data_IF_318901431871
#
_entry.id   IF_318901431871
#
_cell.length_a   1.000
_cell.length_b   1.000
_cell.length_c   1.000
_cell.angle_alpha   90.00
_cell.angle_beta   90.00
_cell.angle_gamma   90.00
#
_symmetry.space_group_name_H-M   'P 1'
#
loop_
_entity.id
_entity.type
_entity.pdbx_description
1 polymer ?
#
# COMPACT_ATOMS: atom_id res chain seq x y z
N UNK A 1 -8.74 34.81 14.06
CA UNK A 1 -7.55 34.83 13.74
C UNK A 1 -7.56 33.66 12.64
N UNK A 2 -6.63 35.10 11.52
CA UNK A 2 -7.25 33.43 9.94
C UNK A 2 -5.98 32.19 9.96
N UNK A 3 -6.85 31.34 9.65
CA UNK A 3 -6.12 29.75 9.82
C UNK A 3 -5.17 30.20 8.49
N UNK A 4 -3.72 30.10 8.96
CA UNK A 4 -2.87 30.22 7.64
C UNK A 4 -3.30 28.52 6.89
N UNK A 5 -3.61 29.02 5.66
CA UNK A 5 -3.65 27.95 4.79
C UNK A 5 -2.59 26.52 4.28
N UNK A 6 -2.67 25.47 4.74
CA UNK A 6 -1.56 24.71 5.37
C UNK A 6 -0.77 23.73 3.88
N UNK A 7 -1.40 24.70 2.81
CA UNK A 7 -0.68 24.40 1.34
C UNK A 7 0.16 25.03 0.85
N UNK A 8 1.15 25.87 1.30
CA UNK A 8 2.28 26.42 0.59
C UNK A 8 2.95 25.64 -0.91
N UNK A 9 2.91 24.62 -1.31
CA UNK A 9 3.20 23.58 -1.94
C UNK A 9 2.62 24.12 -3.43
N UNK A 10 1.52 24.68 -3.69
CA UNK A 10 0.20 24.92 -4.72
C UNK A 10 0.03 26.33 -4.99
N UNK A 11 0.37 27.05 -4.23
CA UNK A 11 0.12 28.25 -3.74
C UNK A 11 0.54 29.73 -4.85
N UNK A 12 1.32 29.32 -5.89
CA UNK A 12 1.81 30.31 -6.50
C UNK A 12 1.15 31.88 -6.82
N UNK A 13 -0.03 31.77 -7.41
CA UNK A 13 -0.63 32.75 -7.71
C UNK A 13 -2.07 32.96 -7.04
N UNK A 14 -2.42 32.31 -5.95
CA UNK A 14 -3.45 32.24 -5.05
C UNK A 14 -2.87 32.97 -3.51
N UNK A 15 -3.69 34.25 -3.65
CA UNK A 15 -3.96 34.62 -2.36
C UNK A 15 -4.38 34.25 -1.16
N UNK A 16 -4.98 33.26 -1.36
CA UNK A 16 -5.63 32.66 -0.17
C UNK A 16 -5.51 31.00 -0.40
N UNK A 17 -5.73 29.71 0.60
CA UNK A 17 -5.63 28.32 0.14
C UNK A 17 -6.84 27.80 -0.83
N UNK A 18 -6.98 26.44 -0.70
CA UNK A 18 -8.03 25.96 -1.27
C UNK A 18 -8.89 25.79 -0.22
N UNK A 19 -10.99 26.17 -0.69
CA UNK A 19 -11.91 25.92 0.09
C UNK A 19 -11.82 24.72 0.96
N UNK A 20 -12.34 24.45 1.66
CA UNK A 20 -12.51 23.57 2.66
C UNK A 20 -13.41 22.35 2.30
N UNK A 21 -14.47 22.80 1.39
CA UNK A 21 -14.86 21.97 0.41
C UNK A 21 -13.98 21.41 -0.36
N UNK A 22 -13.33 22.14 -1.08
CA UNK A 22 -11.99 21.34 -2.09
C UNK A 22 -11.09 20.46 -1.34
N UNK A 23 -10.57 20.74 -0.01
CA UNK A 23 -9.77 20.41 0.57
C UNK A 23 -10.46 18.75 0.67
N UNK A 24 -11.87 18.84 1.20
CA UNK A 24 -12.62 17.85 1.55
C UNK A 24 -12.72 16.18 -0.08
N UNK A 25 -12.87 17.26 -1.15
CA UNK A 25 -13.09 16.37 -2.16
C UNK A 25 -11.84 16.13 -2.84
N UNK A 26 -10.59 16.66 -2.50
CA UNK A 26 -9.53 16.05 -3.31
C UNK A 26 -8.67 15.14 -2.46
N UNK A 27 -9.15 14.98 -1.16
CA UNK A 27 -8.46 14.14 0.17
C UNK A 27 -8.64 12.73 -0.23
N UNK A 28 -7.32 12.12 -1.06
CA UNK A 28 -7.36 10.71 -0.51
C UNK A 28 -6.45 9.58 0.72
N UNK A 29 -5.94 10.67 1.67
CA UNK A 29 -5.41 9.53 2.53
C UNK A 29 -5.97 9.39 3.32
N UNK A 30 -7.82 9.29 3.06
CA UNK A 30 -7.90 7.91 3.98
C UNK A 30 -8.13 6.98 3.56
N UNK A 31 -7.81 6.45 2.49
CA UNK A 31 -7.57 5.55 1.79
C UNK A 31 -6.47 4.71 1.34
N UNK A 32 -5.52 6.03 0.76
CA UNK A 32 -4.11 6.17 -0.02
C UNK A 32 -2.89 5.90 0.99
N UNK A 33 -3.21 5.90 2.23
CA UNK A 33 -2.08 5.85 3.28
C UNK A 33 -1.83 3.89 3.52
N UNK A 34 -2.54 3.51 2.93
CA UNK A 34 -2.01 2.02 2.73
C UNK A 34 -1.08 2.00 1.78
N UNK A 35 -0.47 2.76 1.17
CA UNK A 35 0.57 3.22 -0.08
C UNK A 35 1.87 3.83 0.23
N UNK A 36 1.68 3.66 1.96
CA UNK A 36 2.91 4.30 2.57
C UNK A 36 4.21 3.71 2.70
N UNK A 37 4.22 2.20 2.60
CA UNK A 37 5.21 1.13 2.24
C UNK A 37 5.85 1.50 0.96
N UNK A 38 5.23 1.49 -0.11
CA UNK A 38 5.60 1.32 -1.56
C UNK A 38 6.09 2.69 -1.53
N UNK A 39 5.23 4.00 -1.24
CA UNK A 39 6.10 5.34 -1.41
C UNK A 39 7.50 5.42 -0.97
N UNK A 40 7.72 4.60 0.50
CA UNK A 40 8.59 4.81 0.63
C UNK A 40 9.94 4.47 -0.13
N UNK A 41 9.65 3.24 -0.33
CA UNK A 41 10.25 1.79 -0.80
C UNK A 41 10.62 2.86 -2.60
N UNK A 42 9.43 3.13 -3.19
CA UNK A 42 9.86 3.93 -4.80
C UNK A 42 10.74 4.94 -4.71
N UNK A 43 10.48 5.78 -3.54
CA UNK A 43 11.22 7.22 -3.08
C UNK A 43 12.33 6.79 -2.92
N UNK A 44 12.48 5.59 -2.14
CA UNK A 44 14.29 4.98 -1.89
C UNK A 44 15.13 5.02 -2.88
N UNK A 45 14.76 4.28 -4.24
CA UNK A 45 14.98 3.73 -5.24
C UNK A 45 15.05 5.02 -6.13
N UNK A 46 14.33 6.08 -6.15
CA UNK A 46 14.34 7.32 -6.90
C UNK A 46 15.22 8.05 -6.33
N UNK A 47 15.81 8.55 -5.00
CA UNK A 47 17.11 8.53 -4.41
C UNK A 47 18.22 8.17 -4.98
N UNK A 48 18.31 6.85 -5.11
CA UNK A 48 19.54 6.17 -5.20
C UNK A 48 19.70 6.26 -6.54
N UNK A 49 18.58 6.11 -7.66
CA UNK A 49 18.82 6.48 -8.98
C UNK A 49 19.58 8.12 -9.00
N UNK A 50 18.86 9.14 -8.67
CA UNK A 50 19.34 10.53 -8.72
C UNK A 50 20.83 10.20 -8.17
N UNK A 51 20.97 9.70 -6.79
CA UNK A 51 22.28 10.51 -6.88
C UNK A 51 23.75 9.69 -7.91
N UNK A 52 23.17 8.20 -8.10
CA UNK A 52 23.94 7.16 -9.43
C UNK A 52 24.22 7.90 -10.55
N UNK A 53 23.25 8.64 -10.91
CA UNK A 53 23.32 9.19 -11.89
C UNK A 53 23.44 11.07 -11.44
N UNK A 54 24.43 11.31 -10.77
CA UNK A 54 25.06 12.50 -10.25
C UNK A 54 24.22 13.47 -10.15
N UNK A 55 22.79 13.89 -10.09
CA UNK A 55 21.45 14.73 -10.32
C UNK A 55 21.66 14.92 -8.45
N UNK A 56 21.90 14.59 -7.74
CA UNK A 56 21.91 14.70 -6.65
C UNK A 56 23.01 14.12 -5.96
N UNK A 57 23.84 14.90 -4.39
CA UNK A 57 25.16 14.31 -3.92
C UNK A 57 24.68 12.59 -3.61
N UNK A 58 25.55 12.14 -3.00
CA UNK A 58 25.27 10.67 -2.24
C UNK A 58 25.24 11.15 -0.61
N UNK A 59 25.77 12.21 -0.04
CA UNK A 59 25.03 12.80 0.82
C UNK A 59 24.02 12.86 1.26
N UNK A 60 22.66 13.58 0.14
CA UNK A 60 21.58 13.85 -0.02
C UNK A 60 20.35 12.61 -0.48
N UNK A 61 21.21 11.69 -0.79
CA UNK A 61 20.60 10.28 -0.99
C UNK A 61 20.50 9.94 0.24
N UNK A 62 21.79 9.68 1.20
CA UNK A 62 21.81 8.65 2.14
C UNK A 62 20.90 9.49 3.37
N UNK A 63 20.82 10.63 3.81
CA UNK A 63 19.95 11.80 4.36
C UNK A 63 18.34 11.45 4.04
N UNK A 64 18.04 11.48 2.53
CA UNK A 64 16.78 11.12 2.77
C UNK A 64 16.29 9.46 2.94
N UNK A 65 17.29 8.63 2.53
CA UNK A 65 17.07 7.39 2.37
C UNK A 65 16.83 7.20 3.95
N UNK A 66 17.36 7.64 5.10
CA UNK A 66 17.39 7.48 6.12
C UNK A 66 15.93 8.47 6.90
N UNK A 67 15.82 9.23 6.63
CA UNK A 67 14.70 9.68 6.64
C UNK A 67 13.34 9.08 6.57
N UNK A 68 13.60 8.53 5.17
CA UNK A 68 12.05 7.78 4.61
C UNK A 68 12.01 6.45 5.42
N UNK A 69 13.02 6.12 5.60
CA UNK A 69 13.06 4.87 6.98
C UNK A 69 12.64 5.04 8.60
N UNK A 70 12.70 6.57 8.94
CA UNK A 70 12.64 6.98 9.61
C UNK A 70 10.68 6.84 10.20
N UNK A 71 10.35 7.43 8.45
CA UNK A 71 8.91 8.16 8.92
C UNK A 71 7.94 6.97 8.52
N UNK A 72 8.62 5.32 7.86
CA UNK A 72 8.63 4.34 7.77
C UNK A 72 7.91 3.48 8.77
N UNK A 73 9.03 3.95 9.80
CA UNK A 73 9.09 3.19 11.33
C UNK A 73 7.64 4.07 12.15
N UNK A 74 7.41 5.43 12.10
CA UNK A 74 6.63 5.90 12.51
C UNK A 74 5.14 5.42 12.34
N UNK A 75 5.08 5.32 10.63
CA UNK A 75 3.89 4.72 10.23
C UNK A 75 3.71 3.17 11.04
N UNK A 76 4.29 2.27 11.21
CA UNK A 76 4.52 1.10 11.48
C UNK A 76 4.30 1.13 13.05
N UNK A 77 4.56 2.03 13.68
CA UNK A 77 4.30 2.34 15.00
C UNK A 77 2.56 3.04 15.52
N UNK A 78 2.46 3.54 14.30
CA UNK A 78 1.40 3.99 14.56
C UNK A 78 1.48 5.23 15.17
N UNK A 79 2.48 6.42 15.36
CA UNK A 79 3.21 7.09 16.00
C UNK A 79 2.74 8.78 14.71
N UNK A 80 3.05 7.93 13.50
CA UNK A 80 2.93 9.30 12.34
C UNK A 80 1.58 9.86 12.45
N UNK A 81 1.11 11.09 12.32
CA UNK A 81 0.12 11.72 11.97
C UNK A 81 -0.69 12.46 10.75
N UNK A 82 -1.17 11.49 10.23
CA UNK A 82 -1.74 12.22 8.76
C UNK A 82 -2.57 13.24 8.54
N UNK A 83 -2.39 13.88 7.80
CA UNK A 83 -3.05 15.09 7.98
C UNK A 83 -3.97 15.52 6.27
N UNK A 84 -5.27 15.19 6.54
CA UNK A 84 -6.42 15.83 5.45
C UNK A 84 -5.67 16.79 4.67
N UNK A 85 -5.25 18.02 5.06
CA UNK A 85 -5.02 19.02 4.74
C UNK A 85 -3.94 19.18 3.64
N UNK A 86 -3.11 17.85 3.94
CA UNK A 86 -1.95 17.22 2.95
C UNK A 86 -2.27 16.50 2.09
N UNK A 87 -3.81 16.13 1.70
CA UNK A 87 -4.09 15.53 0.36
C UNK A 87 -3.99 14.09 0.33
N UNK A 88 -2.55 13.82 0.17
CA UNK A 88 -2.34 12.39 -0.17
C UNK A 88 -1.46 11.58 0.50
N UNK A 89 -1.32 10.81 0.41
CA UNK A 89 0.20 10.07 1.40
C UNK A 89 1.35 10.72 0.91
N UNK A 90 1.42 10.90 -0.23
CA UNK A 90 2.56 11.37 -0.40
C UNK A 90 3.09 12.96 -0.40
N UNK A 91 2.37 13.43 -0.51
CA UNK A 91 2.29 15.21 0.26
C UNK A 91 2.47 15.08 2.02
N UNK A 92 2.01 14.03 2.58
CA UNK A 92 2.45 13.72 4.34
C UNK A 92 4.22 13.21 3.92
N UNK A 93 4.06 12.51 3.77
CA UNK A 93 5.58 11.89 3.41
C UNK A 93 6.51 12.95 3.12
N UNK A 94 5.97 13.95 2.26
CA UNK A 94 7.27 14.70 1.74
C UNK A 94 7.41 16.00 2.69
N UNK A 95 5.56 16.41 3.40
CA UNK A 95 6.25 17.34 4.11
C UNK A 95 6.77 16.88 5.45
N UNK A 96 6.48 15.39 6.72
CA UNK A 96 7.28 15.08 7.30
C UNK A 96 8.54 14.58 7.46
N UNK A 97 9.01 14.55 6.32
CA UNK A 97 10.90 14.51 5.50
C UNK A 97 11.27 15.64 5.54
N UNK A 98 10.60 16.71 4.79
CA UNK A 98 11.27 18.30 4.84
C UNK A 98 11.44 18.84 6.55
N UNK A 99 10.35 18.31 7.56
CA UNK A 99 9.99 18.20 9.26
C UNK A 99 12.04 17.61 9.36
N UNK A 100 12.13 16.43 9.21
CA UNK A 100 12.97 15.90 9.97
C UNK A 100 14.93 16.21 9.09
N UNK A 101 14.89 16.26 7.92
CA UNK A 101 15.93 16.00 7.59
C UNK A 101 16.14 17.90 6.36
N UNK A 102 15.20 19.14 6.41
CA UNK A 102 15.44 20.44 5.92
C UNK A 102 15.45 20.13 4.76
N UNK A 103 16.10 21.11 4.11
CA UNK A 103 16.54 21.53 2.72
C UNK A 103 16.80 19.86 1.62
N UNK A 104 17.43 18.92 1.95
CA UNK A 104 17.55 17.78 0.86
C UNK A 104 16.01 17.46 0.88
N UNK A 105 15.40 17.16 1.72
CA UNK A 105 13.42 16.82 1.24
C UNK A 105 13.17 17.02 -0.43
N UNK A 106 13.53 18.24 -0.68
CA UNK A 106 12.98 18.84 -1.59
C UNK A 106 13.70 18.28 -2.69
N UNK A 107 15.15 18.02 -2.90
CA UNK A 107 15.55 17.28 -4.06
C UNK A 107 14.75 15.82 -4.46
N UNK A 108 14.44 15.06 -3.19
CA UNK A 108 13.57 13.68 -3.42
C UNK A 108 12.79 14.00 -4.87
N UNK A 109 11.81 15.00 -4.98
CA UNK A 109 10.99 15.48 -6.24
C UNK A 109 11.80 15.83 -7.66
N UNK A 110 12.88 15.82 -7.58
CA UNK A 110 13.81 15.90 -8.79
C UNK A 110 13.37 15.04 -10.11
N UNK A 111 13.24 15.52 -11.30
CA UNK A 111 12.50 14.79 -12.24
C UNK A 111 11.29 13.59 -12.30
N UNK A 112 10.40 14.21 -11.08
CA UNK A 112 9.45 13.16 -10.86
C UNK A 112 8.15 14.05 -10.92
N UNK A 113 6.84 13.40 -11.39
CA UNK A 113 5.29 13.79 -11.51
C UNK A 113 4.54 12.70 -10.42
N UNK A 114 3.79 13.51 -9.67
CA UNK A 114 3.05 12.75 -9.05
C UNK A 114 2.48 11.48 -9.24
N UNK A 115 1.95 12.06 -10.90
CA UNK A 115 1.09 10.89 -11.52
C UNK A 115 2.41 9.15 -11.82
N UNK A 116 3.38 9.24 -12.44
CA UNK A 116 4.32 8.50 -11.85
C UNK A 116 4.63 7.55 -10.66
N UNK A 117 4.74 7.99 -9.60
CA UNK A 117 4.66 8.09 -8.29
C UNK A 117 3.65 6.91 -7.95
N UNK A 118 2.48 7.59 -8.25
CA UNK A 118 1.38 7.05 -7.80
C UNK A 118 0.86 5.64 -8.54
N UNK A 119 1.19 5.67 -9.85
CA UNK A 119 1.25 4.80 -10.65
C UNK A 119 2.14 3.85 -10.09
N UNK A 120 3.96 4.06 -9.60
CA UNK A 120 4.34 2.60 -9.23
C UNK A 120 4.15 2.10 -8.08
N UNK A 121 3.23 2.95 -6.86
CA UNK A 121 3.14 2.59 -5.86
C UNK A 121 1.97 1.54 -5.78
N UNK A 122 0.77 2.02 -6.53
CA UNK A 122 -0.38 1.44 -6.74
C UNK A 122 0.08 0.22 -7.84
N UNK A 123 1.05 0.05 -8.15
CA UNK A 123 1.54 -1.39 -9.16
C UNK A 123 2.36 -2.28 -7.75
N UNK A 124 3.57 -1.76 -7.06
CA UNK A 124 4.04 -2.42 -6.30
C UNK A 124 2.75 -2.70 -5.02
N UNK A 125 1.82 -2.05 -4.64
CA UNK A 125 0.60 -2.96 -3.55
C UNK A 125 0.57 -3.97 -4.38
N UNK A 126 -0.38 -3.86 -5.55
CA UNK A 126 -0.81 -5.23 -6.00
C UNK A 126 0.01 -6.23 -6.27
N UNK A 127 1.21 -6.40 -6.16
CA UNK A 127 2.35 -7.43 -6.13
C UNK A 127 2.23 -7.77 -4.65
N UNK A 128 2.97 -7.02 -3.79
CA UNK A 128 2.51 -7.19 -2.48
C UNK A 128 1.28 -8.07 -2.40
N UNK A 129 -0.07 -7.23 -2.40
CA UNK A 129 -1.43 -8.27 -2.76
C UNK A 129 -1.62 -9.63 -3.31
N UNK A 130 -0.90 -9.78 -4.15
CA UNK A 130 -1.29 -11.05 -5.05
C UNK A 130 -0.37 -11.99 -4.32
N UNK A 131 0.64 -11.78 -3.76
CA UNK A 131 2.00 -12.53 -3.08
C UNK A 131 1.15 -13.07 -1.60
N UNK A 132 0.65 -11.88 -1.08
CA UNK A 132 -0.07 -12.51 -0.12
C UNK A 132 -1.61 -13.04 0.01
N UNK A 133 -2.49 -12.88 -0.89
CA UNK A 133 -3.12 -13.86 -1.66
C UNK A 133 -2.85 -15.16 -1.85
N UNK A 134 -1.80 -15.40 -3.09
CA UNK A 134 -1.60 -16.55 -2.95
C UNK A 134 -0.99 -17.38 -1.55
N UNK A 135 -0.26 -17.15 -0.71
CA UNK A 135 -0.19 -17.53 0.28
C UNK A 135 -1.29 -17.84 1.61
N UNK A 136 -2.11 -16.86 1.24
CA UNK A 136 -3.41 -17.44 1.80
C UNK A 136 -4.37 -18.53 1.53
N UNK A 137 -4.51 -18.43 -0.29
CA UNK A 137 -5.17 -19.96 -0.46
C UNK A 137 -3.96 -21.25 -0.50
N UNK A 138 -2.80 -21.04 -0.61
CA UNK A 138 -1.85 -21.95 -0.50
C UNK A 138 -2.38 -22.94 1.05
N UNK A 139 -2.64 -21.55 2.14
CA UNK A 139 -2.80 -21.97 3.73
C UNK A 139 -4.43 -22.72 3.49
N UNK A 140 -5.29 -22.03 3.15
CA UNK A 140 -7.07 -23.00 2.45
C UNK A 140 -6.73 -24.45 2.32
N UNK A 141 -5.81 -24.33 0.79
CA UNK A 141 -5.57 -25.49 -0.09
C UNK A 141 -5.02 -26.55 1.00
N UNK A 142 -3.71 -26.39 2.17
CA UNK A 142 -3.49 -27.06 2.77
C UNK A 142 -4.37 -27.60 3.90
N UNK A 143 -5.37 -26.62 4.18
CA UNK A 143 -6.27 -27.00 5.38
C UNK A 143 -7.26 -27.96 4.70
N UNK A 144 -7.76 -28.03 3.41
CA UNK A 144 -8.98 -28.48 2.50
C UNK A 144 -8.02 -30.11 2.56
N UNK A 145 -6.99 -30.33 1.92
CA UNK A 145 -6.48 -31.40 1.73
C UNK A 145 -6.42 -32.21 3.36
N UNK A 146 -6.08 -31.46 4.12
CA UNK A 146 -6.02 -32.29 5.50
C UNK A 146 -7.20 -33.07 6.06
N UNK A 147 -8.40 -31.83 5.87
CA UNK A 147 -9.61 -32.57 6.05
C UNK A 147 -10.43 -33.26 4.71
N UNK A 148 -9.40 -33.67 3.82
CA UNK A 148 -10.03 -34.83 2.67
C UNK A 148 -9.35 -35.66 3.01
N UNK A 149 -8.14 -36.47 3.66
CA UNK A 149 -7.12 -37.07 4.63
C UNK A 149 -8.01 -37.94 5.01
N UNK A 150 -8.13 -36.75 6.54
CA UNK A 150 -8.88 -37.48 7.67
C UNK A 150 -10.39 -37.85 7.00
N UNK A 151 -11.13 -37.52 6.47
CA UNK A 151 -12.06 -38.05 5.85
C UNK A 151 -12.52 -38.93 5.02
N UNK A 152 -11.54 -38.92 4.42
CA UNK A 152 -11.20 -39.77 2.50
C UNK A 152 -12.24 -40.70 2.69
N UNK A 153 -12.56 -41.61 3.79
CA UNK A 153 -13.69 -43.09 3.89
C UNK A 153 -14.89 -42.69 4.48
N UNK A 154 -15.32 -41.26 4.90
CA UNK A 154 -16.22 -40.71 6.01
C UNK A 154 -17.49 -40.78 5.01
N UNK A 155 -18.44 -41.37 4.68
CA UNK A 155 -19.39 -41.26 4.04
C UNK A 155 -20.91 -40.42 4.18
N UNK A 156 -20.74 -39.74 3.03
CA UNK A 156 -22.49 -38.74 3.48
C UNK A 156 -23.07 -38.83 2.22
N UNK A 157 -24.57 -38.30 2.23
CA UNK A 157 -25.06 -37.65 1.08
C UNK A 157 -24.98 -37.21 0.41
N UNK A 158 -24.68 -37.00 -0.74
CA UNK A 158 -25.35 -36.20 -1.96
C UNK A 158 -25.93 -35.57 -2.01
N UNK A 159 -26.48 -34.35 -2.81
CA UNK A 159 -27.40 -33.99 -2.98
C UNK A 159 -27.94 -33.18 -4.13
N UNK A 160 -28.95 -32.90 -4.87
CA UNK A 160 -29.45 -32.40 -6.04
C UNK A 160 -30.67 -32.13 -5.73
N UNK A 161 -30.72 -30.70 -5.97
CA UNK A 161 -32.04 -29.86 -5.62
C UNK A 161 -32.88 -29.74 -4.76
N UNK A 162 -31.90 -29.68 -3.86
CA UNK A 162 -32.18 -30.09 -2.00
C UNK A 162 -32.60 -31.49 -1.52
N UNK A 163 -32.35 -32.18 -2.44
CA UNK A 163 -33.07 -34.02 -2.19
C UNK A 163 -32.08 -34.58 -2.30
N UNK A 164 -31.53 -35.42 -1.66
CA UNK A 164 -30.64 -36.74 -1.23
C UNK A 164 -30.10 -37.21 -3.07
N UNK A 165 -29.23 -37.66 -3.31
CA UNK A 165 -28.82 -38.37 -4.55
C UNK A 165 -27.71 -39.48 -4.05
N UNK A 166 -26.85 -39.27 -5.00
CA UNK A 166 -25.85 -40.37 -4.67
C UNK A 166 -25.06 -40.04 -3.13
N UNK A 167 -24.39 -41.25 -2.56
CA UNK A 167 -23.39 -40.84 -1.49
C UNK A 167 -22.12 -40.64 -2.19
N UNK A 168 -21.96 -39.66 -1.34
CA UNK A 168 -20.26 -39.24 -1.57
C UNK A 168 -19.44 -39.37 -0.17
N UNK A 169 -18.32 -38.85 -0.55
CA UNK A 169 -17.24 -38.96 0.58
C UNK A 169 -17.27 -37.37 1.39
N UNK A 170 -16.67 -36.91 2.57
CA UNK A 170 -16.25 -36.03 2.85
C UNK A 170 -14.80 -35.48 2.35
N UNK A 171 -13.71 -37.30 1.87
CA UNK A 171 -12.77 -36.30 1.23
C UNK A 171 -12.74 -35.87 -0.18
N UNK A 172 -14.05 -36.46 -1.11
CA UNK A 172 -14.36 -36.40 -2.31
C UNK A 172 -15.12 -34.61 -2.14
N UNK A 173 -15.53 -34.64 -0.88
CA UNK A 173 -16.37 -33.22 -1.46
C UNK A 173 -14.97 -32.02 -0.71
N UNK A 174 -14.09 -32.18 0.20
CA UNK A 174 -13.16 -31.34 0.57
C UNK A 174 -11.87 -31.15 -1.06
N UNK A 175 -12.03 -31.89 -2.06
CA UNK A 175 -11.36 -32.44 -3.26
C UNK A 175 -11.67 -31.26 -3.78
N UNK A 176 -12.97 -31.06 -3.92
CA UNK A 176 -13.56 -30.24 -5.09
C UNK A 176 -13.62 -28.59 -4.93
N UNK A 177 -12.83 -28.39 -3.34
CA UNK A 177 -12.50 -27.01 -3.04
C UNK A 177 -10.87 -26.81 -3.18
N UNK A 178 -10.70 -27.98 -3.14
CA UNK A 178 -8.66 -27.36 -3.01
C UNK A 178 -8.90 -27.52 -4.61
N UNK A 179 -9.30 -28.23 -6.02
CA UNK A 179 -9.46 -28.01 -7.51
C UNK A 179 -9.80 -27.01 -7.53
N UNK A 180 -10.51 -25.66 -6.85
CA UNK A 180 -11.07 -24.94 -7.34
C UNK A 180 -10.41 -23.65 -6.93
N UNK A 181 -9.77 -23.47 -5.65
CA UNK A 181 -8.31 -22.99 -4.86
C UNK A 181 -7.28 -22.95 -6.17
N UNK A 182 -7.33 -23.98 -6.45
CA UNK A 182 -5.85 -24.47 -7.41
C UNK A 182 -5.50 -23.48 -8.71
N UNK A 183 -6.81 -23.08 -9.22
CA UNK A 183 -7.37 -22.62 -10.35
C UNK A 183 -6.84 -21.15 -10.23
#
# INVERSE_FOLDING_TARGET
MAQKSSNAMWGGRFAAGPDALMEAINASIGFDQRLSAQDVTGSRAHAAMLAAQGIISSKDAETIREGLLTILSEIESGTFEFSTALEDIHMNIEARLKTLIGEPAGRLHTARSRNDQVATDFRLWVRDQIDATIEGLQALIRAALAQAEAGADWVMPGFTHLQTAQPVTWGHHMMAYVEMFAR
#
